data_IF_928496160541
#
_entry.id   IF_928496160541
#
_cell.length_a   1.000
_cell.length_b   1.000
_cell.length_c   1.000
_cell.angle_alpha   90.00
_cell.angle_beta   90.00
_cell.angle_gamma   90.00
#
_symmetry.space_group_name_H-M   'P 1'
#
loop_
_entity.id
_entity.type
_entity.pdbx_description
1 polymer ?
#
# COMPACT_ATOMS: atom_id res chain seq x y z
N UNK A 1 5.85 -8.53 22.78
CA UNK A 1 5.83 -7.22 23.22
C UNK A 1 4.94 -6.58 22.79
N UNK A 2 3.40 -5.88 23.14
CA UNK A 2 2.52 -5.44 22.28
C UNK A 2 3.16 -3.91 22.07
N UNK A 3 2.74 -3.30 20.81
CA UNK A 3 2.59 -2.06 20.75
C UNK A 3 1.22 -1.56 21.29
N UNK A 4 1.57 0.06 21.76
CA UNK A 4 -0.07 0.59 22.32
C UNK A 4 -0.97 0.09 21.60
N UNK A 5 -2.42 0.08 21.68
CA UNK A 5 -3.61 0.28 20.58
C UNK A 5 -4.52 -1.15 20.48
N UNK A 6 -3.69 -2.60 21.19
CA UNK A 6 -4.87 -3.94 21.10
C UNK A 6 -5.26 -3.87 22.57
N UNK A 7 -6.67 -4.78 22.33
CA UNK A 7 -7.62 -4.49 23.62
C UNK A 7 -7.81 -5.49 24.33
N UNK A 8 -6.78 -6.45 24.08
CA UNK A 8 -5.72 -7.47 24.88
C UNK A 8 -4.39 -7.41 25.95
N UNK A 9 -4.94 -7.80 27.14
CA UNK A 9 -3.40 -7.67 27.32
C UNK A 9 -1.95 -8.76 27.63
N UNK A 10 -1.06 -8.11 27.65
CA UNK A 10 0.19 -8.71 27.01
C UNK A 10 0.31 -10.52 28.04
N UNK A 11 0.19 -11.38 26.87
CA UNK A 11 0.90 -13.01 27.53
C UNK A 11 -0.73 -13.78 27.03
N UNK A 12 -1.66 -12.71 26.80
CA UNK A 12 -2.85 -13.86 26.87
C UNK A 12 -2.99 -13.88 25.19
N UNK A 13 -3.96 -15.13 25.19
CA UNK A 13 -4.20 -15.04 23.35
C UNK A 13 -5.12 -13.79 22.82
N UNK A 14 -4.85 -13.86 21.42
CA UNK A 14 -5.27 -12.58 20.53
C UNK A 14 -6.48 -12.67 20.38
N UNK A 15 -7.40 -12.91 21.28
CA UNK A 15 -8.81 -12.94 21.12
C UNK A 15 -9.75 -11.48 21.65
N UNK A 16 -10.06 -11.18 21.22
CA UNK A 16 -10.46 -9.26 21.76
C UNK A 16 -11.69 -9.96 22.21
N UNK A 17 -12.42 -8.54 22.95
CA UNK A 17 -13.10 -9.17 23.95
C UNK A 17 -14.63 -9.45 23.48
N UNK A 18 -14.75 -9.10 22.56
CA UNK A 18 -16.69 -8.73 22.02
C UNK A 18 -16.40 -10.35 21.20
N UNK A 19 -15.68 -10.94 20.29
CA UNK A 19 -15.41 -12.32 19.72
C UNK A 19 -15.23 -13.11 20.97
N UNK A 20 -14.40 -12.97 21.86
CA UNK A 20 -14.85 -13.83 23.22
C UNK A 20 -15.69 -14.00 23.68
N UNK A 21 -16.70 -12.70 23.55
CA UNK A 21 -18.00 -12.59 24.28
C UNK A 21 -19.37 -13.51 23.24
N UNK A 22 -18.97 -13.19 22.01
CA UNK A 22 -19.59 -14.19 21.11
C UNK A 22 -19.22 -15.67 21.05
N UNK A 23 -18.08 -16.26 21.14
CA UNK A 23 -18.09 -17.52 21.58
C UNK A 23 -18.53 -17.95 22.94
N UNK A 24 -19.05 -17.49 23.58
CA UNK A 24 -19.14 -17.91 25.02
C UNK A 24 -20.71 -17.90 24.68
N UNK A 25 -21.27 -17.19 24.06
CA UNK A 25 -22.92 -16.69 24.09
C UNK A 25 -23.62 -18.09 23.17
N UNK A 26 -22.67 -18.22 22.14
CA UNK A 26 -22.81 -19.82 20.92
C UNK A 26 -22.66 -20.98 21.72
N UNK A 27 -21.71 -20.86 22.43
CA UNK A 27 -21.60 -22.20 23.18
C UNK A 27 -22.69 -22.78 24.33
N UNK A 28 -23.00 -21.35 25.04
CA UNK A 28 -24.56 -21.08 25.96
C UNK A 28 -25.25 -21.82 25.45
N UNK A 29 -26.04 -20.87 24.05
CA UNK A 29 -27.32 -21.44 23.35
C UNK A 29 -27.45 -22.47 23.50
N UNK A 30 -25.63 -23.14 22.82
CA UNK A 30 -25.89 -24.64 22.17
C UNK A 30 -26.11 -25.72 23.60
N UNK A 31 -25.59 -25.68 24.44
CA UNK A 31 -25.42 -26.25 25.59
C UNK A 31 -26.86 -26.02 27.13
N UNK A 32 -27.43 -24.73 26.94
CA UNK A 32 -28.61 -24.25 27.33
C UNK A 32 -29.78 -25.47 27.05
N UNK A 33 -29.98 -26.03 25.96
CA UNK A 33 -30.87 -27.27 25.76
C UNK A 33 -30.23 -28.52 26.17
N UNK A 34 -29.14 -28.66 26.34
CA UNK A 34 -29.13 -29.90 27.55
C UNK A 34 -29.86 -30.03 28.78
N UNK A 35 -30.30 -31.20 28.70
CA UNK A 35 -31.22 -31.56 30.13
C UNK A 35 -30.63 -31.74 31.37
N UNK A 36 -29.39 -31.78 31.38
CA UNK A 36 -28.12 -31.94 32.21
C UNK A 36 -27.20 -30.36 32.52
N UNK A 37 -26.61 -29.60 33.73
CA UNK A 37 -25.79 -28.87 33.55
C UNK A 37 -24.75 -29.24 32.54
N UNK A 38 -24.11 -28.38 31.92
CA UNK A 38 -22.98 -29.27 30.76
C UNK A 38 -21.49 -27.75 31.67
N UNK A 39 -20.43 -28.45 32.13
CA UNK A 39 -19.03 -27.98 31.50
C UNK A 39 -18.24 -27.76 30.58
N UNK A 40 -18.19 -27.38 29.70
CA UNK A 40 -17.24 -27.60 28.66
C UNK A 40 -16.26 -26.59 28.55
N UNK A 41 -14.72 -27.32 27.98
CA UNK A 41 -13.73 -26.60 27.37
C UNK A 41 -13.45 -26.51 26.09
N UNK A 42 -13.54 -25.26 25.30
CA UNK A 42 -13.49 -24.83 24.38
C UNK A 42 -12.01 -24.91 23.87
N UNK A 43 -11.50 -25.48 22.82
CA UNK A 43 -10.01 -24.75 22.07
C UNK A 43 -10.37 -25.02 21.12
N UNK A 44 -9.85 -23.29 20.75
CA UNK A 44 -9.93 -22.37 19.39
C UNK A 44 -8.78 -22.70 19.00
N UNK A 45 -8.49 -22.90 17.27
CA UNK A 45 -7.16 -23.10 16.55
C UNK A 45 -7.79 -22.65 15.14
N UNK A 46 -6.36 -22.38 14.55
CA UNK A 46 -6.14 -22.11 13.68
C UNK A 46 -5.48 -22.74 13.32
N UNK A 47 -5.28 -23.66 12.49
CA UNK A 47 -4.47 -24.48 11.18
C UNK A 47 -3.64 -23.55 10.24
N UNK A 48 -2.03 -23.54 10.42
CA UNK A 48 -1.17 -22.74 9.71
C UNK A 48 -1.12 -21.38 10.20
N UNK A 49 -1.88 -21.17 11.41
CA UNK A 49 -2.29 -19.85 11.91
C UNK A 49 -0.72 -18.96 11.91
N UNK A 50 0.32 -19.86 12.23
CA UNK A 50 1.73 -18.89 12.40
C UNK A 50 1.86 -18.68 11.34
N UNK A 51 1.78 -19.62 10.54
CA UNK A 51 2.90 -19.53 9.05
C UNK A 51 1.39 -18.41 8.30
N UNK A 52 0.63 -18.33 8.28
CA UNK A 52 -0.73 -17.34 8.04
C UNK A 52 -0.20 -15.37 8.34
N UNK A 53 0.10 -15.69 9.98
CA UNK A 53 0.36 -14.51 10.00
C UNK A 53 1.41 -14.00 10.15
N UNK A 54 2.47 -13.93 9.16
CA UNK A 54 3.36 -14.14 8.83
C UNK A 54 3.19 -13.28 7.39
N UNK A 55 2.43 -12.97 6.88
CA UNK A 55 1.61 -12.55 5.63
C UNK A 55 0.56 -11.30 6.45
N UNK A 56 0.48 -11.13 7.94
CA UNK A 56 -0.72 -9.86 8.03
C UNK A 56 0.30 -8.84 8.99
N UNK A 57 -0.46 -7.72 9.41
CA UNK A 57 0.17 -7.04 9.88
C UNK A 57 0.57 -7.03 11.74
N UNK A 58 -0.24 -8.49 12.13
CA UNK A 58 -0.03 -8.95 13.49
C UNK A 58 1.82 -8.73 14.22
N UNK A 59 2.31 -9.40 13.71
CA UNK A 59 3.66 -8.82 14.34
C UNK A 59 4.46 -7.51 14.48
N UNK A 60 3.76 -6.35 13.39
CA UNK A 60 4.12 -4.61 13.43
C UNK A 60 3.40 -4.52 15.02
N UNK A 61 1.89 -5.06 15.53
CA UNK A 61 1.24 -4.94 16.41
C UNK A 61 1.45 -6.06 17.78
N UNK A 62 2.74 -6.14 17.52
CA UNK A 62 2.91 -7.62 19.13
C UNK A 62 2.28 -8.45 18.91
N UNK A 63 1.97 -9.08 18.40
CA UNK A 63 1.17 -10.32 18.59
C UNK A 63 1.87 -11.56 17.52
N UNK A 64 2.79 -12.53 18.06
CA UNK A 64 3.71 -13.46 17.94
C UNK A 64 3.20 -14.79 17.67
N UNK A 65 3.57 -15.98 17.20
CA UNK A 65 3.13 -17.09 16.64
C UNK A 65 1.71 -16.74 16.50
N UNK A 66 0.80 -16.02 15.95
CA UNK A 66 -0.25 -16.39 15.56
C UNK A 66 -1.41 -15.82 15.28
N UNK A 67 -2.66 -15.79 14.69
CA UNK A 67 -3.27 -14.28 14.46
C UNK A 67 -4.35 -14.04 15.03
N UNK A 68 -5.00 -12.89 14.96
CA UNK A 68 -6.24 -12.53 16.20
C UNK A 68 -7.13 -12.89 15.40
N UNK A 69 -8.05 -13.05 16.63
CA UNK A 69 -9.85 -13.41 16.14
C UNK A 69 -10.00 -12.05 16.50
N UNK A 70 -10.78 -10.89 15.79
CA UNK A 70 -10.83 -10.14 15.86
C UNK A 70 -12.25 -9.43 15.16
N UNK A 71 -12.78 -8.75 15.78
CA UNK A 71 -14.45 -8.38 15.37
C UNK A 71 -15.57 -7.50 15.99
N UNK A 72 -16.37 -6.68 15.57
CA UNK A 72 -17.12 -5.86 16.32
C UNK A 72 -18.34 -6.55 16.27
N UNK A 73 -18.95 -6.92 15.08
CA UNK A 73 -20.05 -7.49 15.14
C UNK A 73 -19.90 -8.59 14.18
N UNK A 74 -19.28 -9.65 14.52
CA UNK A 74 -19.21 -10.89 13.73
C UNK A 74 -19.44 -10.93 11.65
N UNK A 75 -19.91 -9.45 11.23
CA UNK A 75 -19.91 -9.70 9.47
C UNK A 75 -18.97 -8.87 9.38
N UNK A 76 -18.32 -9.82 8.28
CA UNK A 76 -16.84 -9.43 7.06
C UNK A 76 -17.88 -8.76 6.27
N UNK A 77 -17.32 -6.98 6.07
CA UNK A 77 -17.66 -6.16 5.35
C UNK A 77 -16.78 -6.45 4.35
N UNK A 78 -16.84 -6.38 3.13
CA UNK A 78 -15.77 -6.03 2.19
C UNK A 78 -15.22 -4.67 2.31
N UNK A 79 -14.05 -4.68 1.96
CA UNK A 79 -13.35 -3.55 2.27
C UNK A 79 -13.81 -2.32 1.68
N UNK A 80 -14.88 -0.96 2.43
CA UNK A 80 -15.43 0.04 1.47
C UNK A 80 -14.31 0.63 1.07
N UNK A 81 -14.33 1.97 0.13
CA UNK A 81 -13.32 2.64 -0.19
C UNK A 81 -12.83 3.49 1.15
N UNK A 82 -14.17 3.84 2.31
CA UNK A 82 -13.92 4.63 3.35
C UNK A 82 -13.28 4.09 4.33
N UNK A 83 -13.41 2.43 3.82
CA UNK A 83 -12.14 1.87 5.20
C UNK A 83 -10.80 1.56 5.00
N UNK A 84 -10.66 1.32 3.33
CA UNK A 84 -9.13 1.89 2.59
C UNK A 84 -8.95 3.37 3.58
N UNK A 85 -9.51 4.31 2.99
CA UNK A 85 -9.10 5.89 3.15
C UNK A 85 -8.60 6.07 4.72
N UNK A 86 -9.32 5.42 5.52
CA UNK A 86 -9.46 5.50 7.06
C UNK A 86 -8.12 4.97 7.85
N UNK A 87 -7.74 3.56 6.41
CA UNK A 87 -6.35 2.81 6.88
C UNK A 87 -5.34 3.31 6.28
N UNK A 88 -5.45 4.35 5.37
CA UNK A 88 -4.52 4.95 4.98
C UNK A 88 -3.72 6.56 6.06
N UNK A 89 -5.31 6.92 6.52
CA UNK A 89 -5.02 7.77 8.03
C UNK A 89 -4.32 7.28 8.97
N UNK A 90 -4.72 6.27 9.49
CA UNK A 90 -3.86 5.61 10.53
C UNK A 90 -2.70 5.13 10.18
N UNK A 91 -2.08 4.93 9.04
CA UNK A 91 -0.65 4.62 8.59
C UNK A 91 -0.11 5.59 8.77
N UNK A 92 -0.46 6.91 8.13
CA UNK A 92 0.14 8.02 8.26
C UNK A 92 0.43 8.88 9.48
N UNK A 93 -0.68 8.16 10.52
CA UNK A 93 -0.31 9.04 11.98
C UNK A 93 0.47 8.25 12.64
N UNK A 94 0.42 6.79 12.26
CA UNK A 94 1.31 5.52 12.84
C UNK A 94 3.38 6.39 11.99
N UNK A 95 2.99 6.48 11.09
CA UNK A 95 4.24 6.99 10.52
C UNK A 95 4.85 7.84 11.40
N UNK A 96 3.90 9.20 11.28
CA UNK A 96 4.59 10.49 11.78
C UNK A 96 5.02 10.29 13.50
N UNK A 97 4.02 9.71 14.27
CA UNK A 97 4.30 9.44 15.83
C UNK A 97 5.62 8.21 15.86
N UNK A 98 5.62 7.75 15.37
CA UNK A 98 7.45 7.46 15.10
C UNK A 98 8.37 7.49 13.98
N UNK A 99 7.88 9.08 14.19
CA UNK A 99 9.45 10.31 13.72
C UNK A 99 9.38 10.08 12.34
N UNK A 100 8.69 9.77 11.80
CA UNK A 100 9.43 9.61 10.03
C UNK A 100 8.52 10.81 9.05
N UNK A 101 9.74 11.51 8.77
CA UNK A 101 9.73 12.80 7.74
C UNK A 101 9.36 12.37 6.36
N UNK A 102 9.72 11.37 6.08
CA UNK A 102 9.34 11.00 4.51
C UNK A 102 8.54 9.66 4.61
N UNK A 103 7.25 9.51 3.92
CA UNK A 103 6.47 8.56 3.82
C UNK A 103 6.64 8.25 2.12
N UNK A 104 7.11 6.89 2.59
CA UNK A 104 6.27 5.93 1.08
C UNK A 104 4.74 5.45 0.74
N UNK A 105 4.49 5.94 -0.03
CA UNK A 105 2.87 5.72 -0.90
C UNK A 105 3.06 4.46 -1.28
N UNK A 106 2.83 3.27 -1.24
CA UNK A 106 2.74 2.47 -2.19
C UNK A 106 1.41 1.80 -3.25
N UNK A 107 1.34 1.88 -4.52
CA UNK A 107 0.76 1.58 -5.26
C UNK A 107 -0.14 -0.10 -5.00
N UNK A 108 0.67 -0.69 -4.44
CA UNK A 108 0.56 -1.91 -4.21
C UNK A 108 1.65 -3.21 -3.28
N UNK A 109 1.76 -4.21 -3.19
CA UNK A 109 2.51 -4.74 -2.83
C UNK A 109 3.91 -5.28 -3.32
N UNK A 110 3.77 -5.42 -4.50
CA UNK A 110 4.98 -5.53 -5.22
C UNK A 110 5.68 -4.36 -4.87
N UNK A 111 5.20 -2.85 -5.11
CA UNK A 111 6.21 -1.47 -5.50
C UNK A 111 6.26 -1.13 -3.72
N UNK A 112 6.06 -1.77 -2.93
CA UNK A 112 5.86 -2.09 -1.70
C UNK A 112 7.51 -2.40 -1.12
N UNK A 113 7.38 -3.70 -1.30
CA UNK A 113 8.31 -4.54 -0.78
C UNK A 113 9.16 -4.33 -1.58
N UNK A 114 9.62 -3.57 -3.21
CA UNK A 114 10.87 -2.80 -3.96
C UNK A 114 11.11 -2.07 -2.87
N UNK A 115 10.38 -0.72 -2.51
CA UNK A 115 11.02 0.28 -2.06
C UNK A 115 11.28 -0.64 -0.75
N UNK A 116 10.48 -1.00 0.33
CA UNK A 116 11.61 -1.73 1.13
C UNK A 116 13.00 -2.20 1.10
N UNK A 117 12.56 -2.39 0.49
CA UNK A 117 14.44 -3.14 0.10
C UNK A 117 15.12 -2.28 -0.41
N UNK A 118 14.66 -1.15 -1.24
CA UNK A 118 15.91 0.16 -1.82
C UNK A 118 16.12 0.67 -0.44
N UNK A 119 15.05 1.64 0.25
CA UNK A 119 15.23 2.31 1.23
C UNK A 119 16.09 1.37 2.55
N UNK A 120 15.63 0.03 2.76
CA UNK A 120 16.69 -0.44 3.75
C UNK A 120 17.91 -0.25 3.81
N UNK A 121 18.98 -0.19 2.73
CA UNK A 121 20.16 -0.23 2.19
C UNK A 121 20.56 1.47 1.93
N UNK A 122 19.32 2.17 1.39
CA UNK A 122 20.09 3.53 0.99
C UNK A 122 19.74 4.24 2.31
N UNK A 123 18.69 4.49 2.92
CA UNK A 123 18.39 5.81 3.76
C UNK A 123 17.68 4.90 5.10
N UNK A 124 17.49 3.69 5.30
CA UNK A 124 17.11 3.20 6.61
C UNK A 124 15.58 3.35 6.98
N UNK A 125 14.85 3.74 6.18
CA UNK A 125 13.68 4.12 6.61
C UNK A 125 12.96 3.05 7.69
N UNK A 126 12.10 3.67 8.58
CA UNK A 126 11.65 2.69 9.38
C UNK A 126 10.52 2.03 8.77
N UNK A 127 10.26 0.44 9.13
CA UNK A 127 9.06 0.09 8.48
C UNK A 127 7.16 0.49 8.49
N UNK A 128 7.32 1.63 9.29
CA UNK A 128 6.22 2.27 9.86
C UNK A 128 6.32 3.52 8.62
N UNK A 129 7.29 3.90 7.82
CA UNK A 129 6.93 5.33 6.83
C UNK A 129 6.47 4.43 5.39
N UNK A 130 6.20 3.03 5.66
CA UNK A 130 6.02 2.43 4.30
C UNK A 130 4.07 2.40 4.04
N UNK A 131 3.66 2.79 3.61
CA UNK A 131 1.84 2.97 3.89
C UNK A 131 1.39 2.68 2.23
N UNK A 132 0.48 1.75 1.76
CA UNK A 132 -0.13 1.05 1.30
C UNK A 132 -1.33 2.22 1.04
N UNK A 133 -1.15 2.93 -0.24
CA UNK A 133 -2.10 3.60 -0.50
C UNK A 133 -2.85 2.92 -1.41
N UNK A 134 -2.95 2.17 -2.11
CA UNK A 134 -3.39 1.24 -3.38
C UNK A 134 -3.72 2.44 -4.64
N UNK A 135 -4.87 2.15 -4.74
CA UNK A 135 -5.34 3.18 -5.57
C UNK A 135 -5.41 4.61 -5.51
N UNK A 136 -5.65 4.79 -4.15
CA UNK A 136 -5.76 6.10 -4.18
C UNK A 136 -4.89 7.22 -3.26
N UNK A 137 -4.27 7.40 -4.80
CA UNK A 137 -2.90 8.70 -4.69
C UNK A 137 -3.36 9.98 -4.25
N UNK A 138 -4.47 10.57 -5.11
CA UNK A 138 -5.37 11.83 -4.54
C UNK A 138 -5.62 12.45 -3.11
N UNK A 139 -6.21 11.27 -2.60
CA UNK A 139 -6.42 11.16 -1.42
C UNK A 139 -5.15 10.90 -0.65
N UNK A 140 -4.58 10.11 -0.72
CA UNK A 140 -2.91 9.99 0.37
C UNK A 140 -1.82 11.29 0.47
N UNK A 141 -1.57 11.76 -0.92
CA UNK A 141 -1.43 12.57 -1.30
C UNK A 141 -1.36 14.13 -0.15
N UNK A 142 -2.75 14.30 0.19
CA UNK A 142 -3.63 15.64 0.52
C UNK A 142 -4.03 15.05 1.88
N UNK A 143 -3.57 13.80 2.27
CA UNK A 143 -3.65 12.99 4.00
C UNK A 143 -2.23 13.47 4.75
N UNK A 144 -1.17 13.42 3.54
CA UNK A 144 0.09 13.48 4.29
C UNK A 144 0.28 15.18 3.83
N UNK A 145 -0.04 16.14 3.35
CA UNK A 145 0.17 17.50 3.33
C UNK A 145 -0.76 17.89 4.57
N UNK A 146 -2.10 17.79 4.63
CA UNK A 146 -2.49 17.47 5.60
C UNK A 146 -2.28 17.71 7.60
N UNK A 147 -1.46 16.23 7.21
CA UNK A 147 -0.58 15.70 8.61
C UNK A 147 0.60 16.56 8.88
N UNK A 148 1.07 17.06 7.46
CA UNK A 148 2.51 17.78 7.32
C UNK A 148 3.85 17.18 7.25
N UNK A 149 3.90 15.96 6.34
CA UNK A 149 4.82 15.16 6.13
C UNK A 149 5.83 15.69 5.41
N UNK A 150 6.69 16.12 5.49
CA UNK A 150 7.94 16.75 4.83
C UNK A 150 8.08 16.26 3.30
N UNK A 151 8.12 14.74 3.39
CA UNK A 151 8.50 13.95 2.07
C UNK A 151 7.32 13.05 1.44
N UNK A 152 7.23 13.20 0.16
CA UNK A 152 6.36 11.96 -0.15
C UNK A 152 7.15 11.06 -0.88
N UNK A 153 7.52 9.63 -1.02
CA UNK A 153 7.70 8.72 -2.21
C UNK A 153 6.88 8.11 -2.95
N UNK A 154 6.28 8.10 -4.08
CA UNK A 154 4.98 7.74 -4.58
C UNK A 154 5.61 6.30 -5.68
N UNK A 155 5.64 5.06 -4.90
CA UNK A 155 6.35 4.32 -5.15
C UNK A 155 5.64 3.21 -5.89
N UNK A 156 5.41 3.10 -7.53
CA UNK A 156 4.20 2.28 -7.93
C UNK A 156 5.05 1.46 -9.64
N UNK A 157 4.21 0.43 -9.96
CA UNK A 157 4.84 0.16 -11.37
C UNK A 157 4.87 0.90 -12.57
N UNK A 158 4.86 1.07 -13.35
CA UNK A 158 4.73 1.71 -15.17
C UNK A 158 3.27 1.82 -15.35
N UNK A 159 2.77 1.08 -14.69
CA UNK A 159 0.94 0.99 -16.09
C UNK A 159 0.86 2.41 -14.11
N UNK A 160 0.66 2.19 -13.05
CA UNK A 160 -0.02 2.67 -12.24
C UNK A 160 0.19 4.25 -12.06
N UNK A 161 2.00 4.77 -12.24
CA UNK A 161 2.63 5.49 -12.33
C UNK A 161 2.31 6.74 -13.63
N UNK A 162 2.13 5.56 -15.07
CA UNK A 162 1.38 6.23 -15.75
C UNK A 162 0.22 7.11 -15.55
N UNK A 163 -0.86 6.44 -15.26
CA UNK A 163 -2.38 7.23 -14.35
C UNK A 163 -2.09 8.34 -13.81
N UNK A 164 -0.94 8.00 -13.04
CA UNK A 164 -1.18 9.13 -12.07
C UNK A 164 -0.29 10.10 -12.77
N UNK A 165 0.23 9.98 -13.65
CA UNK A 165 1.13 11.17 -14.47
C UNK A 165 -0.13 11.86 -15.42
N UNK A 166 -1.08 10.77 -15.99
CA UNK A 166 -2.33 11.49 -17.14
C UNK A 166 -3.04 12.44 -15.91
N UNK A 167 -3.01 12.22 -14.77
CA UNK A 167 -4.11 13.03 -14.20
C UNK A 167 -4.78 12.28 -13.20
N UNK A 168 -4.90 11.01 -13.25
CA UNK A 168 -6.14 10.36 -12.77
C UNK A 168 -5.79 10.08 -11.00
N UNK A 169 -6.63 10.86 -9.95
CA UNK A 169 -6.43 10.41 -8.70
C UNK A 169 -6.43 9.18 -8.27
N UNK A 170 -7.46 8.33 -8.71
CA UNK A 170 -7.45 7.12 -8.43
C UNK A 170 -6.96 5.84 -9.72
N UNK A 171 -6.05 4.86 -9.54
CA UNK A 171 -5.27 4.24 -10.37
C UNK A 171 -6.11 3.26 -11.00
N UNK A 172 -7.12 3.13 -10.16
CA UNK A 172 -8.05 1.98 -11.10
C UNK A 172 -9.09 2.63 -11.90
N UNK A 173 -8.68 3.13 -12.65
CA UNK A 173 -9.58 4.07 -14.16
C UNK A 173 -9.50 3.06 -14.78
N UNK A 174 -10.39 2.64 -16.21
CA UNK A 174 -10.43 2.06 -17.37
C UNK A 174 -10.54 3.13 -18.17
N UNK A 175 -8.68 3.34 -19.07
CA UNK A 175 -8.31 4.57 -19.46
C UNK A 175 -7.49 3.91 -20.26
N UNK A 176 -6.56 3.19 -20.02
CA UNK A 176 -5.44 2.26 -20.64
C UNK A 176 -4.99 2.96 -21.96
N UNK A 177 -5.89 3.23 -23.39
CA UNK A 177 -5.43 3.50 -23.96
C UNK A 177 -5.43 4.68 -24.47
N UNK A 178 -6.04 5.93 -23.53
CA UNK A 178 -6.24 7.43 -23.66
C UNK A 178 -5.10 7.57 -23.03
N UNK A 179 -4.47 6.69 -21.78
CA UNK A 179 -3.19 7.02 -21.42
C UNK A 179 -1.80 6.66 -21.76
N UNK A 180 -1.86 6.20 -23.35
CA UNK A 180 -0.89 5.42 -23.83
C UNK A 180 -0.91 6.27 -25.22
N UNK A 181 -1.78 7.14 -25.44
CA UNK A 181 -2.50 8.04 -26.82
C UNK A 181 -1.25 9.81 -25.87
N UNK A 182 -1.52 9.89 -24.86
CA UNK A 182 -1.14 10.77 -24.12
C UNK A 182 0.63 10.74 -23.88
N UNK A 183 0.77 9.52 -23.76
CA UNK A 183 1.92 9.22 -23.53
C UNK A 183 3.02 9.29 -24.92
N UNK A 184 2.25 9.04 -25.66
CA UNK A 184 2.52 9.24 -27.05
C UNK A 184 2.92 10.50 -27.58
N UNK A 185 1.89 11.40 -27.66
CA UNK A 185 2.19 12.71 -27.13
C UNK A 185 3.47 12.93 -26.77
N UNK A 186 3.36 12.91 -25.13
CA UNK A 186 4.69 13.21 -24.67
C UNK A 186 6.38 12.82 -25.22
N UNK A 187 6.06 11.70 -25.45
CA UNK A 187 7.06 10.94 -25.93
C UNK A 187 7.49 11.94 -27.40
N UNK A 188 7.13 12.51 -28.22
CA UNK A 188 7.25 12.88 -29.55
C UNK A 188 7.41 14.30 -29.52
N UNK A 189 7.33 14.77 -28.24
CA UNK A 189 7.71 16.54 -27.83
C UNK A 189 8.79 16.63 -27.35
N UNK A 190 8.75 15.55 -26.64
CA UNK A 190 10.41 15.48 -25.94
C UNK A 190 11.23 14.58 -26.73
N UNK A 191 12.68 15.74 -27.15
CA UNK A 191 13.96 15.11 -27.92
C UNK A 191 14.58 13.87 -27.85
N UNK A 192 14.54 13.48 -26.17
CA UNK A 192 15.23 12.60 -25.40
C UNK A 192 14.58 11.05 -25.71
N UNK A 193 13.08 11.38 -25.91
CA UNK A 193 12.53 9.92 -25.99
C UNK A 193 11.82 10.11 -27.82
N UNK A 194 11.85 10.97 -28.23
CA UNK A 194 10.67 11.18 -29.92
C UNK A 194 11.18 9.48 -30.43
N UNK A 195 12.13 8.80 -30.21
CA UNK A 195 12.82 7.66 -30.76
C UNK A 195 11.81 6.25 -30.33
N UNK A 196 10.97 6.66 -29.30
CA UNK A 196 10.46 5.60 -28.77
C UNK A 196 8.72 5.86 -29.01
N UNK A 197 8.19 6.93 -29.55
CA UNK A 197 7.08 7.22 -30.17
C UNK A 197 6.43 6.25 -30.90
N UNK A 198 7.13 5.97 -31.81
CA UNK A 198 6.34 4.60 -32.66
C UNK A 198 5.90 3.21 -31.90
N UNK A 199 6.58 2.95 -30.67
CA UNK A 199 6.52 1.81 -30.12
C UNK A 199 5.07 1.91 -29.29
N UNK A 200 4.58 3.22 -29.19
CA UNK A 200 3.41 3.22 -28.81
C UNK A 200 2.36 2.84 -29.43
N UNK A 201 2.23 2.74 -30.76
CA UNK A 201 1.66 2.04 -31.90
C UNK A 201 1.30 0.49 -32.00
N UNK A 202 2.47 -0.26 -31.28
CA UNK A 202 2.66 -1.90 -30.89
C UNK A 202 2.66 -1.99 -29.69
N UNK A 203 1.95 -0.86 -28.89
CA UNK A 203 1.94 -1.30 -27.06
C UNK A 203 0.17 -1.85 -26.84
N UNK A 204 -0.09 -2.89 -26.40
CA UNK A 204 -1.75 -3.25 -26.06
C UNK A 204 -1.56 -2.64 -25.01
N UNK A 205 -0.69 -2.52 -23.76
CA UNK A 205 -0.22 -2.21 -22.23
C UNK A 205 0.50 -1.32 -21.96
N UNK A 206 0.38 0.01 -21.19
CA UNK A 206 1.32 0.82 -20.22
C UNK A 206 2.83 -0.64 -20.08
N UNK A 207 2.93 -1.89 -19.73
CA UNK A 207 3.64 -3.05 -19.64
C UNK A 207 4.36 -3.08 -20.51
N UNK A 208 3.67 -3.70 -21.59
CA UNK A 208 3.63 -4.13 -23.22
C UNK A 208 4.88 -2.86 -23.63
N UNK A 209 4.57 -1.32 -22.83
CA UNK A 209 4.94 -0.25 -23.75
C UNK A 209 6.58 -0.28 -23.36
N UNK A 210 6.51 -0.69 -21.95
CA UNK A 210 8.21 -0.25 -21.36
C UNK A 210 8.88 -1.49 -21.20
N UNK A 211 8.08 -2.88 -21.94
CA UNK A 211 9.02 -3.74 -22.13
C UNK A 211 9.63 -3.50 -23.39
N UNK A 212 8.86 -3.21 -24.63
CA UNK A 212 9.29 -2.63 -26.04
C UNK A 212 10.66 -1.44 -25.60
N UNK A 213 10.31 -0.78 -24.76
CA UNK A 213 11.20 0.42 -24.91
C UNK A 213 12.73 -0.17 -24.08
N UNK A 214 11.98 -1.76 -23.35
CA UNK A 214 13.26 -1.90 -22.78
C UNK A 214 13.99 -1.28 -21.41
N UNK A 215 12.94 -0.55 -20.44
CA UNK A 215 12.79 0.40 -19.50
C UNK A 215 13.65 1.37 -19.90
N UNK A 216 13.67 2.19 -21.01
CA UNK A 216 14.63 3.16 -21.36
C UNK A 216 14.28 4.65 -20.12
N UNK A 217 15.95 4.97 -19.56
CA UNK A 217 15.81 5.84 -18.66
C UNK A 217 14.73 6.79 -18.73
N UNK A 218 15.19 7.84 -20.41
CA UNK A 218 14.59 8.83 -20.49
C UNK A 218 13.18 8.66 -20.66
N UNK A 219 12.54 7.39 -20.85
CA UNK A 219 10.82 7.35 -20.64
C UNK A 219 10.97 7.35 -19.30
N UNK A 220 11.42 6.49 -18.66
CA UNK A 220 11.25 6.58 -16.90
C UNK A 220 11.33 8.08 -16.25
N UNK A 221 12.06 8.99 -16.60
CA UNK A 221 12.50 9.94 -16.26
C UNK A 221 11.01 11.12 -16.71
N UNK A 222 11.12 10.60 -17.98
CA UNK A 222 9.69 11.54 -18.32
C UNK A 222 8.56 11.58 -17.57
N UNK A 223 7.95 9.92 -17.19
CA UNK A 223 6.72 9.57 -16.63
C UNK A 223 6.97 10.22 -15.43
N UNK A 224 8.09 9.70 -14.34
CA UNK A 224 8.40 10.53 -13.01
C UNK A 224 8.09 12.01 -12.98
N UNK A 225 8.49 12.47 -13.94
CA UNK A 225 8.29 14.07 -14.15
C UNK A 225 7.21 14.61 -14.34
N UNK A 226 5.95 13.95 -14.80
CA UNK A 226 4.97 13.87 -14.89
C UNK A 226 3.87 13.75 -14.10
N UNK A 227 4.63 12.59 -13.21
CA UNK A 227 3.79 12.27 -11.53
C UNK A 227 4.46 13.54 -10.71
N UNK A 228 5.42 13.61 -11.14
CA UNK A 228 5.99 15.23 -9.84
C UNK A 228 4.89 15.98 -9.87
N UNK A 229 4.71 16.69 -11.40
CA UNK A 229 3.96 17.82 -11.94
C UNK A 229 2.58 17.27 -11.57
N UNK A 230 1.86 15.83 -11.60
CA UNK A 230 0.55 16.08 -10.94
C UNK A 230 0.66 16.07 -9.53
N UNK A 231 1.34 15.74 -8.68
CA UNK A 231 1.10 15.75 -7.35
C UNK A 231 1.27 17.10 -6.62
N UNK A 232 2.24 17.96 -7.36
CA UNK A 232 2.36 19.58 -7.18
C UNK A 232 1.02 20.22 -7.52
N UNK A 233 0.34 19.88 -8.35
CA UNK A 233 -0.98 20.10 -8.53
C UNK A 233 -2.07 20.26 -7.79
N UNK A 234 -2.22 18.61 -7.58
CA UNK A 234 -3.05 18.60 -6.25
C UNK A 234 -2.62 19.02 -4.78
N UNK A 235 -1.35 18.73 -4.59
CA UNK A 235 -0.72 19.30 -2.97
C UNK A 235 0.29 20.29 -3.63
N UNK A 236 0.55 21.59 -3.64
CA UNK A 236 1.53 22.55 -3.64
C UNK A 236 2.56 22.72 -2.85
N UNK A 237 3.29 22.71 -2.64
CA UNK A 237 4.82 22.36 -1.80
C UNK A 237 5.36 21.31 -1.27
N UNK A 238 4.29 20.01 -1.45
CA UNK A 238 4.51 18.64 -0.79
C UNK A 238 6.04 18.32 -1.60
N UNK A 239 7.18 17.87 -1.41
CA UNK A 239 8.18 17.42 -1.65
C UNK A 239 8.25 16.02 -1.86
N UNK A 240 8.15 16.03 -3.42
CA UNK A 240 7.53 14.49 -3.94
C UNK A 240 8.55 13.96 -4.96
N UNK A 241 9.20 12.48 -4.39
CA UNK A 241 9.99 11.82 -5.23
C UNK A 241 8.74 10.70 -5.85
N UNK A 242 9.62 9.85 -6.39
CA UNK A 242 9.25 9.12 -7.60
C UNK A 242 10.24 7.70 -7.69
N UNK A 243 9.68 6.58 -7.25
CA UNK A 243 10.11 5.17 -7.38
C UNK A 243 9.42 4.48 -8.35
N UNK A 244 10.01 4.04 -9.03
CA UNK A 244 9.82 2.94 -10.50
C UNK A 244 9.88 1.15 -10.05
N UNK A 245 9.08 0.90 -9.50
CA UNK A 245 9.03 -0.72 -9.37
C UNK A 245 8.77 -1.50 -10.69
N UNK A 246 9.96 -2.21 -11.14
CA UNK A 246 10.01 -3.47 -11.95
C UNK A 246 8.81 -4.68 -11.74
N UNK A 247 8.45 -5.39 -12.47
CA UNK A 247 7.33 -6.39 -12.59
C UNK A 247 7.93 -7.43 -11.72
N UNK A 248 9.61 -7.95 -12.00
CA UNK A 248 10.20 -8.71 -11.43
C UNK A 248 10.77 -8.40 -10.31
N UNK A 249 10.90 -7.39 -9.54
CA UNK A 249 10.82 -6.68 -7.97
C UNK A 249 11.99 -6.23 -7.88
N UNK A 250 12.24 -5.73 -9.22
CA UNK A 250 13.77 -4.65 -9.08
C UNK A 250 13.18 -3.01 -9.07
N UNK A 251 14.49 -2.21 -8.99
CA UNK A 251 14.13 -0.73 -8.87
C UNK A 251 14.49 -0.92 -10.54
N UNK A 252 13.47 0.37 -11.00
CA UNK A 252 13.96 0.25 -12.07
C UNK A 252 14.44 2.36 -12.32
N UNK A 253 13.97 2.92 -11.76
CA UNK A 253 14.49 4.14 -11.44
C UNK A 253 13.73 4.75 -10.32
N UNK A 254 14.60 5.91 -9.38
CA UNK A 254 14.43 6.39 -8.46
C UNK A 254 14.52 8.26 -9.03
N UNK A 255 13.80 8.86 -8.47
CA UNK A 255 14.27 10.51 -9.04
C UNK A 255 14.51 11.15 -7.29
N UNK A 256 14.52 10.71 -6.57
CA UNK A 256 15.33 11.11 -5.42
C UNK A 256 16.78 11.51 -5.72
N UNK A 257 17.37 12.62 -4.82
CA UNK A 257 19.30 12.90 -4.50
C UNK A 257 19.33 11.68 -3.96
N UNK A 258 19.76 10.39 -4.55
CA UNK A 258 20.47 9.40 -4.02
C UNK A 258 21.51 8.72 -4.98
N UNK A 259 22.75 8.89 -4.63
CA UNK A 259 23.86 8.41 -5.81
C UNK A 259 23.65 7.08 -6.10
N UNK A 260 23.26 6.73 -7.59
CA UNK A 260 23.42 5.76 -8.37
C UNK A 260 23.94 6.26 -9.83
#
# INVERSE_FOLDING_TARGET
MTKPGLAVAVGAWAINPVPRRMITEALQEVFSRHPSPVSCHCTISIPDGEERAKRTLNARLGIVGGLSILGTSGVVKPISTRAWTDTIDTAVDVALACGSSTIVLSTGRTSEVVAQRYFASAEGLPEEAFVMMGDHVGYALRVCAAKGVAQVVLAGQFAKLLKIACGHEQTHVAASELDLQILGGWLQHDPRTARLAPLVAGANTARHLLELAAADRALLELVAGKVKAFAAGVVPGLAVQVLLAGYDGQVLYFSGSGRG
#
